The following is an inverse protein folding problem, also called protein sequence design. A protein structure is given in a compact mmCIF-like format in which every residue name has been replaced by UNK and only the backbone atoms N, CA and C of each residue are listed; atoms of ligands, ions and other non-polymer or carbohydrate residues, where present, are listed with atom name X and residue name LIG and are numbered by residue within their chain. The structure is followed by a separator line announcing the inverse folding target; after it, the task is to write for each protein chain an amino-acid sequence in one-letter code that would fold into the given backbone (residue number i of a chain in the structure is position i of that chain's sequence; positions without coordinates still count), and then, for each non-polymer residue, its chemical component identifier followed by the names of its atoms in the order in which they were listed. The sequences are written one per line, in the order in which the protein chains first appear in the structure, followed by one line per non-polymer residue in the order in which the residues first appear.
data_IF_747790107055
#
_entry.id   IF_747790107055
#
_cell.length_a   1.000
_cell.length_b   1.000
_cell.length_c   1.000
_cell.angle_alpha   90.00
_cell.angle_beta   90.00
_cell.angle_gamma   90.00
#
_symmetry.space_group_name_H-M   'P 1'
#
loop_
_entity.id
_entity.type
_entity.pdbx_description
1 polymer ?
#
# COMPACT_ATOMS: atom_id res chain seq x y z
N UNK A 1 -44.82 34.95 1.65
CA UNK A 1 -44.49 33.89 0.66
C UNK A 1 -43.32 33.87 0.30
N UNK A 2 -42.43 32.42 0.57
CA UNK A 2 -41.23 32.36 -0.27
C UNK A 2 -41.29 32.18 -1.88
N UNK A 3 -41.14 32.99 -2.48
CA UNK A 3 -40.59 33.69 -4.09
C UNK A 3 -39.73 32.28 -4.85
N UNK A 4 -39.03 31.52 -3.96
CA UNK A 4 -37.70 30.68 -4.50
C UNK A 4 -36.99 30.92 -5.59
N UNK A 5 -36.98 32.06 -5.97
CA UNK A 5 -36.25 32.62 -7.28
C UNK A 5 -35.16 33.05 -6.81
N UNK A 6 -33.96 32.57 -8.00
CA UNK A 6 -32.36 33.15 -8.36
C UNK A 6 -32.10 33.12 -9.27
N UNK A 7 -30.98 34.23 -8.92
CA UNK A 7 -29.93 34.61 -10.06
C UNK A 7 -29.05 34.31 -9.66
N UNK A 8 -27.86 34.56 -10.93
CA UNK A 8 -26.91 34.01 -10.92
C UNK A 8 -25.85 35.39 -10.96
N UNK A 9 -24.36 36.12 -10.63
CA UNK A 9 -23.77 37.24 -10.33
C UNK A 9 -22.76 36.74 -12.15
N UNK A 10 -23.24 37.79 -13.01
CA UNK A 10 -21.81 37.70 -14.22
C UNK A 10 -20.77 37.60 -14.18
N UNK A 11 -19.73 37.61 -14.87
CA UNK A 11 -18.03 37.40 -14.49
C UNK A 11 -17.48 38.84 -14.19
N UNK A 12 -18.44 39.91 -13.82
CA UNK A 12 -18.18 41.26 -13.20
C UNK A 12 -18.37 41.35 -12.01
N UNK A 13 -19.43 40.71 -11.53
CA UNK A 13 -19.62 40.24 -9.52
C UNK A 13 -21.35 40.94 -10.19
N UNK A 14 -21.91 41.12 -10.67
CA UNK A 14 -22.94 41.96 -10.59
C UNK A 14 -24.53 41.12 -11.02
N UNK A 15 -25.32 41.35 -10.34
CA UNK A 15 -26.32 40.53 -10.01
C UNK A 15 -27.83 41.53 -10.38
N UNK A 16 -29.25 40.70 -10.95
CA UNK A 16 -30.13 41.59 -10.67
C UNK A 16 -31.56 40.80 -10.14
N UNK A 17 -32.00 40.98 -8.85
CA UNK A 17 -33.32 40.10 -8.68
C UNK A 17 -34.41 40.67 -8.46
N UNK A 18 -35.45 40.35 -8.49
CA UNK A 18 -36.71 40.88 -8.32
C UNK A 18 -37.28 40.55 -7.04
N UNK A 19 -37.50 40.81 -6.06
CA UNK A 19 -37.80 40.98 -4.23
C UNK A 19 -38.71 42.01 -4.03
N UNK A 20 -39.74 41.52 -3.09
CA UNK A 20 -40.39 42.38 -1.95
C UNK A 20 -39.53 42.86 -0.81
N UNK A 21 -40.63 43.93 -0.41
CA UNK A 21 -40.08 44.57 0.37
C UNK A 21 -40.18 43.78 1.70
N UNK A 22 -39.27 43.56 2.67
CA UNK A 22 -38.82 42.68 4.07
C UNK A 22 -38.54 41.18 3.28
N UNK A 23 -38.08 41.10 2.25
CA UNK A 23 -37.86 39.50 1.37
C UNK A 23 -36.14 39.19 2.04
N UNK A 24 -35.81 38.38 2.66
CA UNK A 24 -34.18 37.69 2.62
C UNK A 24 -33.92 37.31 1.29
N UNK A 25 -32.61 37.95 0.81
CA UNK A 25 -31.83 37.70 0.11
C UNK A 25 -30.59 36.78 0.82
N UNK A 26 -30.54 35.31 0.14
CA UNK A 26 -29.55 34.80 0.86
C UNK A 26 -28.27 34.68 -0.69
N UNK A 27 -26.84 34.76 -0.02
CA UNK A 27 -25.78 34.53 -1.21
C UNK A 27 -25.01 33.69 -0.94
N UNK A 28 -24.64 32.29 -1.86
CA UNK A 28 -23.86 31.48 -1.82
C UNK A 28 -22.95 31.42 -2.73
N UNK A 29 -21.74 30.61 -2.24
CA UNK A 29 -20.77 30.15 -3.13
C UNK A 29 -19.40 29.12 -2.29
N UNK A 30 -19.24 28.29 -3.10
CA UNK A 30 -18.78 27.24 -3.02
C UNK A 30 -17.08 28.47 -1.93
N UNK A 31 -16.72 27.69 -1.11
CA UNK A 31 -15.40 27.82 -0.90
C UNK A 31 -15.57 29.16 0.39
N UNK A 32 -17.20 29.51 0.40
CA UNK A 32 -17.45 30.86 1.27
C UNK A 32 -18.59 31.06 2.08
N UNK A 33 -18.55 31.57 2.99
CA UNK A 33 -19.74 31.82 4.24
C UNK A 33 -20.75 31.95 3.22
N UNK A 34 -22.02 31.17 3.97
CA UNK A 34 -23.42 32.04 3.35
C UNK A 34 -23.86 33.54 3.92
N UNK A 35 -23.78 34.44 3.39
CA UNK A 35 -24.12 35.69 3.77
C UNK A 35 -25.57 35.78 3.58
N UNK A 36 -26.72 36.72 3.99
CA UNK A 36 -28.02 36.96 4.09
C UNK A 36 -28.40 38.76 4.49
N UNK A 37 -29.07 39.32 3.77
CA UNK A 37 -29.52 40.60 3.97
C UNK A 37 -31.03 41.00 3.61
N UNK A 38 -31.38 41.42 4.09
CA UNK A 38 -33.22 42.11 3.68
C UNK A 38 -32.87 43.18 3.26
N UNK A 39 -34.12 43.18 2.68
CA UNK A 39 -34.81 43.85 1.26
C UNK A 39 -35.44 45.27 1.99
N UNK A 40 -34.56 46.83 2.00
CA UNK A 40 -34.99 47.50 3.04
C UNK A 40 -36.44 48.24 1.91
N UNK A 41 -37.66 48.65 3.00
CA UNK A 41 -38.93 49.77 2.37
C UNK A 41 -38.88 50.61 1.39
N UNK A 42 -37.56 51.03 1.69
CA UNK A 42 -37.73 53.10 1.32
C UNK A 42 -37.48 53.07 -0.28
N UNK A 43 -37.91 52.45 -1.13
CA UNK A 43 -37.70 52.18 -2.67
C UNK A 43 -36.80 52.85 -3.12
N UNK A 44 -35.64 53.13 -2.69
CA UNK A 44 -34.12 53.01 -3.24
C UNK A 44 -33.53 52.04 -3.47
N UNK A 45 -33.20 51.08 -4.44
CA UNK A 45 -32.41 50.46 -4.59
C UNK A 45 -31.37 50.74 -4.84
N UNK A 46 -30.48 51.36 -3.59
CA UNK A 46 -29.19 51.23 -3.63
C UNK A 46 -28.60 49.96 -4.21
N UNK A 47 -27.18 50.16 -5.03
CA UNK A 47 -26.94 49.26 -5.10
C UNK A 47 -25.71 48.44 -4.09
N UNK A 48 -26.74 47.27 -3.88
CA UNK A 48 -26.14 46.14 -2.98
C UNK A 48 -24.92 45.35 -2.90
N UNK A 49 -23.65 46.56 -2.45
CA UNK A 49 -22.53 45.91 -1.94
C UNK A 49 -22.59 44.36 -1.12
N UNK A 50 -22.31 43.51 -1.50
CA UNK A 50 -22.18 41.85 -0.46
C UNK A 50 -20.61 41.21 -0.14
N UNK A 51 -20.22 41.44 0.67
CA UNK A 51 -18.60 40.63 0.69
C UNK A 51 -19.19 39.17 1.38
N UNK A 52 -18.74 38.46 0.67
CA UNK A 52 -18.27 37.04 1.02
C UNK A 52 -16.86 36.48 1.93
N UNK A 53 -17.05 35.71 3.03
CA UNK A 53 -16.08 35.46 3.80
C UNK A 53 -15.89 34.35 3.42
N UNK A 54 -14.36 33.69 3.30
CA UNK A 54 -13.87 32.86 2.96
C UNK A 54 -14.32 31.61 4.29
N UNK A 55 -14.59 30.76 3.64
CA UNK A 55 -14.36 29.76 4.79
C UNK A 55 -13.15 29.01 5.05
N UNK A 56 -12.53 29.03 6.43
CA UNK A 56 -11.11 28.35 6.56
C UNK A 56 -11.69 27.06 6.19
N UNK A 57 -10.06 26.43 5.59
CA UNK A 57 -9.72 25.29 5.28
C UNK A 57 -8.50 24.91 6.05
N UNK A 58 -8.50 23.90 6.98
CA UNK A 58 -7.41 23.39 7.06
C UNK A 58 -6.38 22.71 6.42
N UNK A 59 -5.55 23.33 6.86
CA UNK A 59 -4.12 23.21 5.84
C UNK A 59 -3.34 21.79 6.54
N UNK A 60 -3.11 20.69 6.30
CA UNK A 60 -3.12 19.84 6.22
C UNK A 60 -1.19 19.93 6.60
N UNK A 61 -0.77 19.90 7.58
CA UNK A 61 0.72 19.98 7.55
C UNK A 61 1.70 18.92 7.27
N UNK A 62 2.39 19.49 6.09
CA UNK A 62 3.19 18.81 5.19
C UNK A 62 4.78 18.19 6.07
N UNK A 63 4.70 16.85 6.37
CA UNK A 63 5.86 16.72 6.70
C UNK A 63 7.25 16.59 5.97
N UNK A 64 8.14 17.78 5.97
CA UNK A 64 9.11 18.09 5.47
C UNK A 64 10.25 17.40 6.21
N UNK A 65 10.68 15.82 5.49
CA UNK A 65 12.03 15.55 6.30
C UNK A 65 13.17 16.45 6.46
N UNK A 66 14.10 16.04 7.18
CA UNK A 66 15.23 16.92 7.28
C UNK A 66 16.09 16.17 6.01
N UNK A 67 16.69 16.70 5.45
CA UNK A 67 17.52 16.81 3.95
C UNK A 67 18.93 16.96 4.57
N UNK A 68 20.21 16.12 4.66
CA UNK A 68 21.37 15.82 4.81
C UNK A 68 21.95 16.91 3.54
N UNK A 69 21.49 17.32 2.62
CA UNK A 69 22.40 17.68 1.64
C UNK A 69 23.08 17.21 0.78
N UNK A 70 23.09 15.45 0.87
CA UNK A 70 23.85 14.56 -0.18
C UNK A 70 22.80 13.61 -0.77
N UNK A 71 22.50 14.12 -1.89
CA UNK A 71 21.79 13.79 -3.06
C UNK A 71 21.84 12.34 -3.18
N UNK A 72 22.54 11.87 -3.00
CA UNK A 72 22.78 10.34 -2.69
C UNK A 72 22.09 9.74 -1.21
N UNK A 73 21.95 10.24 -0.46
CA UNK A 73 21.27 9.55 1.03
C UNK A 73 19.85 10.05 0.76
N UNK A 74 19.72 11.43 0.57
CA UNK A 74 18.69 12.42 0.56
C UNK A 74 17.53 11.63 -0.89
N UNK A 75 18.00 11.45 -1.59
CA UNK A 75 17.65 10.08 -2.84
C UNK A 75 16.61 9.07 -2.22
N UNK A 76 17.48 8.18 -1.14
CA UNK A 76 16.48 7.19 -0.37
C UNK A 76 15.88 7.17 0.64
N UNK A 77 15.76 8.36 1.04
CA UNK A 77 15.37 8.87 2.77
C UNK A 77 13.95 9.86 1.91
N UNK A 78 13.75 10.42 0.75
CA UNK A 78 12.68 9.68 0.14
C UNK A 78 11.82 8.52 0.38
N UNK A 79 10.96 8.88 1.18
CA UNK A 79 10.25 7.22 0.93
C UNK A 79 9.51 6.53 0.01
N UNK A 80 10.38 5.72 -0.38
CA UNK A 80 9.62 4.92 -1.62
C UNK A 80 8.07 4.26 -1.27
N UNK A 81 7.96 5.17 -2.22
CA UNK A 81 6.11 5.20 -2.24
C UNK A 81 5.59 4.04 -1.82
N UNK A 82 5.19 3.11 -0.95
CA UNK A 82 4.57 1.66 -1.58
C UNK A 82 3.16 1.88 -2.11
N UNK A 83 3.62 1.77 -3.74
CA UNK A 83 2.58 1.63 -4.45
C UNK A 83 1.21 0.75 -4.03
N UNK A 84 1.66 -0.44 -3.56
CA UNK A 84 0.71 -1.43 -2.79
C UNK A 84 -0.42 -0.72 -1.97
N UNK A 85 0.56 0.02 -0.76
CA UNK A 85 -0.29 0.48 0.45
C UNK A 85 -1.13 1.56 -0.39
N UNK A 86 -0.53 2.37 -1.40
CA UNK A 86 -1.31 3.63 -2.12
C UNK A 86 -2.69 2.79 -2.86
N UNK A 87 -2.41 1.58 -3.56
CA UNK A 87 -3.52 1.30 -4.56
C UNK A 87 -4.65 -0.03 -2.92
N UNK A 88 -4.09 -0.59 -1.76
CA UNK A 88 -4.89 -0.97 -1.42
C UNK A 88 -5.52 0.38 -0.10
N UNK A 89 -5.32 1.60 0.07
CA UNK A 89 -5.84 2.76 0.17
C UNK A 89 -7.04 3.00 -0.29
N UNK A 90 -6.42 3.24 -1.94
CA UNK A 90 -7.53 3.53 -3.02
C UNK A 90 -9.02 2.60 -2.95
N UNK A 91 -8.35 1.45 -2.72
CA UNK A 91 -9.70 0.28 -2.59
C UNK A 91 -10.77 0.06 -1.51
N UNK A 92 -10.07 0.21 -0.70
CA UNK A 92 -10.37 0.56 1.02
C UNK A 92 -10.78 -1.13 1.23
N UNK A 93 -10.26 -2.19 0.48
CA UNK A 93 -10.17 -3.30 1.71
C UNK A 93 -9.50 -3.45 2.59
N UNK A 94 -9.84 -4.17 3.75
CA UNK A 94 -8.52 -4.66 4.38
C UNK A 94 -7.35 -5.40 4.04
N UNK A 95 -6.43 -5.17 3.98
CA UNK A 95 -4.95 -5.59 3.40
C UNK A 95 -5.27 -7.10 4.19
N UNK A 96 -4.80 -8.12 3.46
CA UNK A 96 -4.92 -9.40 3.21
C UNK A 96 -3.63 -9.75 4.78
N UNK A 97 -4.17 -9.79 6.04
CA UNK A 97 -3.24 -10.03 7.21
C UNK A 97 -2.72 -11.59 6.24
N UNK A 98 -0.82 -10.80 6.51
CA UNK A 98 -0.10 -11.88 6.24
C UNK A 98 -0.18 -13.07 7.16
N UNK A 99 0.49 -14.81 6.51
CA UNK A 99 0.64 -15.71 7.02
C UNK A 99 0.00 -15.98 8.79
N UNK A 100 -1.06 -16.05 9.69
CA UNK A 100 -0.58 -15.88 10.96
C UNK A 100 0.37 -17.15 11.72
N UNK A 101 1.20 -16.50 11.79
CA UNK A 101 2.43 -17.70 12.49
C UNK A 101 3.22 -17.32 13.51
N UNK A 102 3.24 -17.91 14.94
CA UNK A 102 3.78 -17.82 15.86
C UNK A 102 5.87 -16.93 15.80
N UNK A 103 5.74 -16.38 16.08
CA UNK A 103 7.40 -15.51 15.49
C UNK A 103 8.61 -16.06 16.60
N UNK A 104 9.25 -16.77 15.68
CA UNK A 104 10.12 -18.03 16.49
C UNK A 104 11.05 -16.90 17.32
N UNK A 105 11.56 -17.08 18.22
CA UNK A 105 12.58 -16.25 19.26
C UNK A 105 13.75 -15.93 18.30
N UNK A 106 14.32 -14.42 17.87
CA UNK A 106 15.29 -13.94 17.12
C UNK A 106 16.42 -13.70 18.67
N UNK A 107 17.77 -13.92 18.65
CA UNK A 107 18.97 -14.02 19.21
C UNK A 107 19.01 -12.52 19.53
N UNK A 108 18.88 -11.57 18.53
CA UNK A 108 18.75 -10.64 19.02
C UNK A 108 17.24 -9.93 20.28
N UNK A 109 16.20 -10.50 19.79
CA UNK A 109 15.33 -10.22 20.56
C UNK A 109 15.45 -10.49 21.92
N UNK A 110 16.33 -11.73 22.27
CA UNK A 110 16.24 -12.20 23.66
C UNK A 110 17.73 -11.72 24.20
N UNK A 111 18.83 -11.73 23.50
CA UNK A 111 20.40 -10.52 23.87
C UNK A 111 20.11 -9.29 24.38
N UNK A 112 19.48 -8.54 23.76
CA UNK A 112 19.44 -7.00 23.87
C UNK A 112 18.37 -6.67 25.40
N UNK A 113 17.25 -7.25 25.53
CA UNK A 113 16.78 -7.26 26.98
C UNK A 113 17.94 -7.89 28.05
N UNK A 114 18.47 -9.00 27.69
CA UNK A 114 19.40 -9.86 28.90
C UNK A 114 20.38 -8.60 29.38
N UNK A 115 21.00 -7.94 28.01
CA UNK A 115 21.96 -6.93 28.15
C UNK A 115 21.69 -5.87 28.32
N UNK A 116 20.48 -5.62 28.71
CA UNK A 116 19.81 -4.12 29.11
C UNK A 116 19.20 -4.39 30.72
N UNK A 117 19.38 -5.48 31.44
CA UNK A 117 18.96 -5.94 32.76
C UNK A 117 17.84 -6.38 32.93
N UNK A 118 16.96 -6.99 31.66
CA UNK A 118 15.34 -7.49 31.61
C UNK A 118 15.66 -8.56 31.55
N UNK A 119 15.92 -9.74 32.40
CA UNK A 119 15.54 -11.60 32.11
C UNK A 119 14.63 -11.59 31.29
N UNK A 120 14.31 -12.18 30.07
CA UNK A 120 13.52 -12.65 28.84
C UNK A 120 14.05 -14.52 29.47
N UNK A 121 13.45 -14.82 30.18
CA UNK A 121 13.26 -16.24 30.72
C UNK A 121 13.48 -17.74 29.76
N UNK A 122 12.16 -17.09 29.38
CA UNK A 122 11.12 -18.33 28.06
C UNK A 122 11.92 -18.13 26.73
N UNK A 123 12.31 -16.88 26.28
CA UNK A 123 12.94 -16.95 25.05
C UNK A 123 14.45 -17.27 24.99
N UNK A 124 15.23 -16.79 26.42
CA UNK A 124 15.99 -17.54 26.59
C UNK A 124 16.18 -19.30 26.32
N UNK A 125 14.98 -19.85 27.01
CA UNK A 125 15.69 -21.12 27.21
C UNK A 125 14.90 -21.55 25.60
N UNK A 126 13.79 -20.86 24.75
CA UNK A 126 13.53 -21.62 23.44
C UNK A 126 14.73 -21.88 22.32
N UNK A 127 15.92 -20.67 22.60
CA UNK A 127 17.05 -20.43 21.82
C UNK A 127 17.92 -21.70 22.44
N UNK A 128 18.30 -21.66 23.49
CA UNK A 128 19.23 -22.65 23.67
C UNK A 128 18.72 -23.89 23.56
N UNK A 129 17.06 -24.87 24.08
CA UNK A 129 16.47 -25.61 23.88
C UNK A 129 16.48 -25.99 22.30
N UNK A 130 16.49 -25.03 21.61
CA UNK A 130 16.56 -25.51 20.03
C UNK A 130 15.32 -25.93 19.41
N UNK A 131 14.48 -25.11 20.30
CA UNK A 131 12.88 -25.60 19.88
C UNK A 131 12.64 -23.91 18.69
N UNK A 132 13.28 -23.13 18.86
CA UNK A 132 13.59 -22.14 17.60
C UNK A 132 14.21 -22.13 16.86
N UNK A 133 15.18 -23.31 16.65
CA UNK A 133 15.43 -23.80 15.43
C UNK A 133 14.82 -24.76 14.57
N UNK A 134 13.78 -25.37 15.38
CA UNK A 134 13.03 -26.34 14.91
C UNK A 134 11.90 -25.56 14.32
N UNK A 135 11.61 -24.90 14.94
CA UNK A 135 10.07 -24.29 14.10
C UNK A 135 10.74 -23.23 13.01
N UNK A 136 11.71 -22.71 12.80
CA UNK A 136 12.49 -21.84 11.67
C UNK A 136 12.54 -22.91 10.79
N UNK A 137 13.37 -24.47 10.69
CA UNK A 137 13.42 -25.52 10.02
C UNK A 137 12.27 -25.70 9.54
N UNK A 138 10.97 -25.92 10.08
CA UNK A 138 9.89 -25.94 9.94
C UNK A 138 9.08 -24.97 8.63
N UNK A 139 8.98 -23.79 9.27
CA UNK A 139 8.17 -22.72 8.28
C UNK A 139 9.20 -22.48 7.50
N UNK A 140 10.83 -23.32 6.79
CA UNK A 140 11.42 -22.84 6.07
C UNK A 140 10.82 -24.00 4.95
N UNK A 141 10.79 -25.49 5.07
CA UNK A 141 10.35 -26.82 4.31
C UNK A 141 8.71 -26.11 3.95
N UNK A 142 8.02 -25.93 4.79
CA UNK A 142 6.68 -25.61 4.44
C UNK A 142 6.14 -24.29 3.26
N UNK A 143 7.10 -22.79 3.74
CA UNK A 143 7.01 -21.99 2.35
C UNK A 143 7.35 -22.71 1.10
N UNK A 144 8.70 -23.63 1.17
CA UNK A 144 9.60 -24.45 0.01
C UNK A 144 8.34 -25.01 -0.69
N UNK A 145 8.00 -26.12 0.17
CA UNK A 145 6.70 -26.39 -0.71
C UNK A 145 5.41 -25.94 -1.23
N UNK A 146 5.10 -25.00 -0.19
CA UNK A 146 4.11 -24.03 -0.86
C UNK A 146 4.28 -23.23 -2.03
N UNK A 147 5.73 -22.94 -2.68
CA UNK A 147 6.24 -22.32 -3.86
C UNK A 147 6.28 -23.22 -4.43
N UNK A 148 6.58 -24.41 -4.58
CA UNK A 148 6.98 -25.72 -5.38
C UNK A 148 5.12 -25.90 -5.81
N UNK A 149 4.80 -26.35 -5.08
CA UNK A 149 2.94 -26.88 -5.40
C UNK A 149 2.27 -25.31 -5.90
N UNK A 150 2.60 -24.10 -5.69
CA UNK A 150 2.00 -23.07 -6.38
C UNK A 150 2.14 -23.18 -8.33
N UNK A 151 3.93 -23.26 -8.01
CA UNK A 151 4.14 -23.48 -9.99
C UNK A 151 3.17 -25.05 -10.36
N UNK A 152 3.67 -25.89 -9.56
CA UNK A 152 2.82 -27.34 -10.06
C UNK A 152 1.76 -27.35 -10.41
N UNK A 153 0.69 -26.45 -9.41
CA UNK A 153 -1.17 -26.22 -9.64
C UNK A 153 -1.00 -25.32 -11.11
N UNK A 154 0.11 -24.46 -11.89
CA UNK A 154 -0.18 -23.59 -12.59
C UNK A 154 0.55 -23.99 -14.05
N UNK A 155 1.59 -24.46 -14.03
CA UNK A 155 2.13 -25.06 -14.94
C UNK A 155 2.06 -26.47 -15.22
N UNK A 156 1.87 -27.12 -16.12
CA UNK A 156 1.49 -28.45 -16.57
C UNK A 156 2.71 -29.13 -16.58
N UNK A 157 2.98 -30.39 -16.14
CA UNK A 157 3.61 -31.11 -16.36
C UNK A 157 4.81 -31.27 -17.76
N UNK A 158 3.68 -31.10 -18.65
CA UNK A 158 4.11 -31.56 -19.95
C UNK A 158 5.29 -30.56 -20.53
N UNK A 159 5.31 -29.53 -19.89
CA UNK A 159 5.88 -28.03 -20.16
C UNK A 159 7.55 -28.37 -19.94
N UNK A 160 7.39 -29.09 -18.59
CA UNK A 160 8.94 -29.49 -18.17
C UNK A 160 9.73 -30.74 -18.62
N UNK A 161 8.51 -31.58 -19.09
CA UNK A 161 8.83 -32.77 -19.66
C UNK A 161 9.33 -32.29 -20.96
N UNK A 162 8.92 -31.29 -21.61
CA UNK A 162 9.42 -31.58 -22.93
C UNK A 162 10.85 -30.25 -22.76
N UNK A 163 11.20 -30.15 -22.04
CA UNK A 163 12.82 -29.58 -22.08
C UNK A 163 13.75 -30.78 -21.00
N UNK A 164 13.50 -31.92 -21.10
CA UNK A 164 13.98 -33.03 -20.61
C UNK A 164 13.82 -33.09 -19.33
N UNK A 165 13.04 -32.87 -18.45
CA UNK A 165 12.85 -32.88 -16.78
C UNK A 165 12.30 -34.24 -16.77
N UNK A 166 12.43 -35.50 -16.44
CA UNK A 166 11.85 -36.47 -15.91
C UNK A 166 10.61 -35.91 -14.98
N UNK A 167 8.98 -36.71 -15.30
CA UNK A 167 7.84 -36.20 -14.36
C UNK A 167 8.06 -36.18 -13.31
N UNK A 168 8.56 -37.15 -12.10
CA UNK A 168 8.54 -37.24 -10.82
C UNK A 168 9.52 -36.19 -10.32
N UNK A 169 10.59 -36.42 -11.17
CA UNK A 169 11.86 -35.03 -10.72
C UNK A 169 11.32 -33.58 -11.02
N UNK A 170 9.70 -33.20 -11.41
CA UNK A 170 10.07 -31.92 -11.62
C UNK A 170 9.70 -30.74 -10.05
N UNK A 171 9.20 -31.33 -9.46
CA UNK A 171 9.67 -30.90 -7.99
C UNK A 171 11.30 -30.67 -7.32
N UNK A 172 11.63 -31.67 -7.87
CA UNK A 172 12.90 -31.33 -7.23
C UNK A 172 13.66 -30.38 -8.35
N UNK A 173 13.63 -30.17 -9.80
CA UNK A 173 13.75 -29.37 -10.55
C UNK A 173 13.22 -27.83 -10.07
N UNK A 174 12.46 -27.74 -9.68
CA UNK A 174 11.78 -26.48 -9.01
C UNK A 174 12.50 -26.05 -7.94
N UNK A 175 13.04 -26.92 -6.82
CA UNK A 175 13.35 -26.59 -5.50
C UNK A 175 15.19 -26.16 -5.92
N UNK A 176 15.66 -27.29 -6.81
CA UNK A 176 16.73 -26.99 -7.33
C UNK A 176 17.00 -25.18 -7.82
N UNK A 177 16.30 -24.97 -8.76
CA UNK A 177 16.13 -23.67 -9.57
C UNK A 177 15.82 -22.33 -8.13
N UNK A 178 15.39 -22.66 -7.22
CA UNK A 178 15.29 -21.57 -5.92
C UNK A 178 17.03 -21.75 -5.41
N UNK A 179 17.41 -22.70 -5.25
CA UNK A 179 18.98 -22.88 -5.30
C UNK A 179 19.41 -22.00 -5.84
N UNK A 180 20.02 -22.05 -7.17
CA UNK A 180 20.91 -22.08 -7.96
C UNK A 180 19.99 -20.43 -8.58
N UNK A 181 18.79 -20.03 -8.59
CA UNK A 181 18.73 -18.43 -9.08
C UNK A 181 17.52 -18.22 -8.41
N UNK A 182 17.88 -17.27 -6.70
CA UNK A 182 17.15 -17.10 -5.99
C UNK A 182 16.02 -16.53 -6.13
N UNK A 183 15.97 -15.37 -7.47
CA UNK A 183 15.06 -14.21 -8.59
C UNK A 183 14.01 -15.29 -8.75
N UNK A 184 14.13 -16.56 -9.07
CA UNK A 184 12.70 -17.47 -9.35
C UNK A 184 11.75 -17.26 -7.99
N UNK A 185 12.13 -17.38 -7.33
CA UNK A 185 11.67 -17.32 -5.70
C UNK A 185 10.96 -16.01 -5.67
N UNK A 186 11.18 -15.00 -6.32
CA UNK A 186 11.04 -13.30 -5.86
C UNK A 186 9.35 -13.38 -6.99
N UNK A 187 9.96 -13.84 -8.16
CA UNK A 187 8.65 -14.15 -9.02
C UNK A 187 7.60 -14.76 -8.39
N UNK A 188 7.83 -15.91 -7.71
CA UNK A 188 6.64 -16.65 -7.15
C UNK A 188 5.97 -15.63 -6.09
N UNK A 189 7.22 -15.20 -5.20
CA UNK A 189 5.94 -14.14 -4.18
C UNK A 189 5.25 -13.25 -5.14
N UNK A 190 5.75 -12.48 -6.22
CA UNK A 190 4.90 -11.30 -6.44
C UNK A 190 4.27 -11.98 -7.82
N UNK A 191 3.50 -13.30 -7.50
CA UNK A 191 2.84 -14.24 -8.49
C UNK A 191 3.19 -14.05 -9.94
N UNK A 192 4.32 -13.95 -10.25
CA UNK A 192 4.44 -14.14 -11.49
C UNK A 192 5.51 -15.28 -11.97
N UNK A 193 3.90 -15.97 -12.75
CA UNK A 193 4.27 -17.84 -13.35
C UNK A 193 5.36 -17.46 -14.54
N UNK A 194 5.23 -16.10 -15.27
CA UNK A 194 6.09 -16.20 -16.71
C UNK A 194 7.36 -15.53 -16.29
N UNK A 195 7.96 -14.75 -15.20
CA UNK A 195 8.92 -14.54 -14.91
C UNK A 195 10.01 -15.66 -14.36
N UNK A 196 8.91 -16.70 -13.45
CA UNK A 196 9.15 -17.27 -12.34
C UNK A 196 10.07 -18.60 -13.90
N UNK A 197 8.76 -19.06 -14.36
CA UNK A 197 9.28 -20.17 -15.67
C UNK A 197 10.46 -19.60 -16.34
N UNK A 198 10.49 -18.71 -17.50
CA UNK A 198 11.50 -17.97 -17.87
C UNK A 198 13.05 -17.89 -17.21
N UNK A 199 12.83 -17.68 -15.82
CA UNK A 199 13.77 -18.00 -14.87
C UNK A 199 14.61 -19.12 -14.78
N UNK A 200 14.00 -20.35 -14.75
CA UNK A 200 14.02 -22.01 -14.54
C UNK A 200 14.66 -22.19 -15.69
N UNK A 201 14.06 -22.13 -16.94
CA UNK A 201 14.73 -22.65 -17.80
C UNK A 201 16.30 -22.10 -18.40
N UNK A 202 16.90 -21.27 -17.78
CA UNK A 202 17.87 -20.56 -17.61
C UNK A 202 19.03 -22.00 -16.61
N UNK A 203 18.37 -22.55 -15.94
CA UNK A 203 19.00 -23.61 -15.20
C UNK A 203 18.38 -24.89 -15.70
N UNK A 204 17.62 -25.19 -16.33
CA UNK A 204 17.81 -26.52 -17.58
C UNK A 204 18.97 -27.43 -17.43
N UNK A 205 19.74 -26.92 -18.51
CA UNK A 205 21.13 -27.51 -18.29
C UNK A 205 22.07 -27.93 -17.26
N UNK A 206 21.64 -26.96 -16.42
CA UNK A 206 22.45 -27.19 -15.30
C UNK A 206 22.27 -28.54 -14.43
N UNK A 207 20.53 -28.59 -14.10
CA UNK A 207 19.87 -29.29 -13.56
C UNK A 207 20.33 -30.81 -14.47
N UNK A 208 19.82 -30.86 -15.60
CA UNK A 208 20.40 -32.48 -16.61
C UNK A 208 21.76 -32.35 -16.59
N UNK A 209 22.61 -31.89 -16.00
CA UNK A 209 24.45 -32.08 -16.41
C UNK A 209 24.44 -32.73 -14.76
N UNK A 210 23.46 -32.62 -13.61
CA UNK A 210 24.11 -33.49 -12.32
C UNK A 210 22.73 -34.78 -12.28
N UNK A 211 22.20 -34.75 -13.27
CA UNK A 211 21.21 -35.90 -13.59
C UNK A 211 21.80 -37.22 -14.13
N UNK A 212 22.31 -36.77 -14.96
CA UNK A 212 24.03 -37.83 -15.39
C UNK A 212 25.15 -38.44 -14.27
#
# INVERSE_FOLDING_TARGET
MSTDQKAYSNAEGLFSIDAFAYDELRFVRAGFERTSRKVLTDGINSQLLISLIRVAQDIEEVKVNKITGDLSKDSRAVAKVDKGEMVGRAVGLPQPVGKMREKPAEIKQVLLPILLGNLNVQGAYDLISGKARRQKRQYRYDDLQEHINWIRKRADDDYFISMGIPGERISEFIEFSFLETPQVRTYVKAKNLSGALFKMEEVVPIFLKRLK
#
